data_IF_860876415995
#
_entry.id   IF_860876415995
#
_cell.length_a   1.000
_cell.length_b   1.000
_cell.length_c   1.000
_cell.angle_alpha   90.00
_cell.angle_beta   90.00
_cell.angle_gamma   90.00
#
_symmetry.space_group_name_H-M   'P 1'
#
loop_
_entity.id
_entity.type
_entity.pdbx_description
1 polymer ?
#
# COMPACT_ATOMS: atom_id res chain seq x y z
N UNK A 1 11.88 6.09 -22.60
CA UNK A 1 11.84 6.91 -21.66
C UNK A 1 10.44 6.98 -21.26
N UNK A 2 10.39 7.02 -20.08
CA UNK A 2 9.70 6.75 -18.77
C UNK A 2 8.58 7.70 -18.93
N UNK A 3 7.43 7.75 -19.39
CA UNK A 3 6.19 8.44 -19.97
C UNK A 3 5.16 8.84 -18.46
N UNK A 4 6.05 8.53 -17.05
CA UNK A 4 4.58 8.80 -16.31
C UNK A 4 5.74 9.67 -14.67
N UNK A 5 4.50 9.78 -14.16
CA UNK A 5 5.34 10.93 -13.23
C UNK A 5 4.94 10.22 -11.46
N UNK A 6 4.02 9.34 -11.86
CA UNK A 6 3.88 8.78 -10.68
C UNK A 6 3.86 6.98 -10.96
N UNK A 7 4.74 6.29 -10.00
CA UNK A 7 4.91 4.78 -9.48
C UNK A 7 4.04 4.94 -8.25
N UNK A 8 2.46 4.22 -8.42
CA UNK A 8 1.95 3.41 -7.09
C UNK A 8 2.38 1.85 -6.70
N UNK A 9 2.66 1.51 -5.57
CA UNK A 9 3.44 0.22 -5.34
C UNK A 9 2.41 -0.12 -4.43
N UNK A 10 1.47 -1.31 -4.77
CA UNK A 10 0.11 -1.36 -3.39
C UNK A 10 0.13 -3.44 -3.33
N UNK A 11 -0.19 -3.29 -2.42
CA UNK A 11 -0.36 -5.02 -2.04
C UNK A 11 -0.72 -5.40 -0.47
N UNK A 12 -1.07 -6.99 -0.24
CA UNK A 12 -1.12 -6.67 1.26
C UNK A 12 0.12 -6.51 2.30
N UNK A 13 0.02 -6.10 3.34
CA UNK A 13 1.44 -6.22 4.72
C UNK A 13 2.45 -7.01 4.26
N UNK A 14 3.77 -6.67 3.82
CA UNK A 14 4.80 -7.44 3.62
C UNK A 14 4.90 -8.30 2.04
N UNK A 15 3.97 -7.79 1.22
CA UNK A 15 4.00 -8.37 -0.34
C UNK A 15 5.06 -8.09 -1.41
N UNK A 16 6.40 -7.49 -0.10
CA UNK A 16 7.63 -6.95 -1.02
C UNK A 16 7.32 -5.37 -1.57
N UNK A 17 6.47 -4.39 -0.67
CA UNK A 17 6.46 -3.06 -1.92
C UNK A 17 7.45 -2.52 -1.84
N UNK A 18 8.03 -2.43 -0.31
CA UNK A 18 9.01 -1.41 -0.03
C UNK A 18 10.26 -1.79 -0.66
N UNK A 19 10.65 -2.95 -0.23
CA UNK A 19 11.86 -3.37 -0.90
C UNK A 19 11.91 -2.80 -2.93
N UNK A 20 10.83 -3.44 -2.98
CA UNK A 20 10.62 -2.78 -4.73
C UNK A 20 10.20 -1.49 -4.69
N UNK A 21 9.79 -0.82 -3.84
CA UNK A 21 10.31 0.84 -3.98
C UNK A 21 11.23 1.19 -3.78
N UNK A 22 12.19 0.85 -2.88
CA UNK A 22 13.99 0.91 -3.08
C UNK A 22 14.11 0.56 -3.91
N UNK A 23 13.85 -0.49 -4.53
CA UNK A 23 14.60 -0.87 -5.85
C UNK A 23 14.28 0.06 -7.37
N UNK A 24 13.64 0.11 -7.43
CA UNK A 24 12.90 0.92 -8.03
C UNK A 24 13.21 2.54 -8.58
N UNK A 25 13.13 2.84 -7.57
CA UNK A 25 14.15 4.01 -6.65
C UNK A 25 16.10 4.13 -7.70
N UNK A 26 16.21 3.46 -7.20
CA UNK A 26 17.97 2.95 -7.63
C UNK A 26 17.59 2.85 -9.00
N UNK A 27 16.89 1.75 -9.81
CA UNK A 27 16.91 1.66 -11.11
C UNK A 27 16.87 2.98 -11.52
N UNK A 28 15.62 3.63 -11.76
CA UNK A 28 15.39 5.09 -12.50
C UNK A 28 16.51 5.91 -11.95
N UNK A 29 16.70 6.26 -10.66
CA UNK A 29 17.88 7.36 -10.36
C UNK A 29 19.01 6.71 -11.76
N UNK A 30 19.65 5.72 -11.62
CA UNK A 30 20.64 5.35 -12.40
C UNK A 30 20.58 5.21 -13.39
N UNK A 31 19.43 5.85 -14.46
CA UNK A 31 19.30 6.27 -15.62
C UNK A 31 18.90 7.54 -15.94
N UNK A 32 19.74 8.62 -14.73
CA UNK A 32 19.91 10.15 -14.69
C UNK A 32 17.99 10.41 -14.56
N UNK A 33 17.51 10.07 -14.54
CA UNK A 33 16.03 10.52 -14.17
C UNK A 33 16.11 10.88 -12.57
N UNK A 34 15.44 12.29 -12.35
CA UNK A 34 15.22 12.29 -10.83
C UNK A 34 14.04 11.50 -10.22
N UNK A 35 14.15 10.84 -8.98
CA UNK A 35 13.35 10.47 -8.31
C UNK A 35 13.31 9.97 -6.93
N UNK A 36 11.93 10.71 -6.73
CA UNK A 36 11.34 10.62 -5.15
C UNK A 36 10.84 9.35 -4.95
N UNK A 37 11.31 8.88 -3.65
CA UNK A 37 10.27 7.59 -3.19
C UNK A 37 10.07 7.99 -1.80
N UNK A 38 8.46 7.51 -1.86
CA UNK A 38 7.78 7.70 -0.30
C UNK A 38 7.37 6.46 -0.03
N UNK A 39 7.41 5.90 1.28
CA UNK A 39 7.59 5.00 1.54
C UNK A 39 6.37 5.08 2.69
N UNK A 40 5.51 3.89 3.12
CA UNK A 40 4.12 4.23 4.04
C UNK A 40 4.16 5.20 4.78
N UNK A 41 5.30 4.61 5.73
CA UNK A 41 5.62 5.72 7.25
C UNK A 41 6.31 6.35 7.12
N UNK A 42 7.02 7.05 5.80
CA UNK A 42 7.84 7.99 5.67
C UNK A 42 7.46 9.34 6.52
N UNK A 43 8.01 10.04 7.43
CA UNK A 43 7.65 11.51 7.49
C UNK A 43 7.61 12.18 6.78
N UNK A 44 8.05 12.42 5.31
CA UNK A 44 7.87 13.04 4.44
C UNK A 44 7.51 12.56 3.40
N UNK A 45 6.34 11.92 3.50
CA UNK A 45 5.49 11.50 2.68
C UNK A 45 4.12 11.91 2.57
N UNK A 46 3.70 12.75 1.33
CA UNK A 46 2.84 14.20 0.89
C UNK A 46 1.59 13.38 1.33
N UNK A 47 1.47 12.61 1.30
CA UNK A 47 0.01 11.74 1.62
C UNK A 47 -0.45 12.02 2.95
N UNK A 48 0.73 11.45 3.77
CA UNK A 48 0.46 11.55 5.11
C UNK A 48 -0.13 12.14 5.87
N UNK A 49 -0.93 12.05 6.87
CA UNK A 49 -1.75 13.15 7.78
C UNK A 49 -1.56 13.27 8.95
N UNK A 50 -0.76 13.56 9.29
CA UNK A 50 -0.40 14.24 10.55
C UNK A 50 0.37 13.93 11.73
N UNK A 51 0.85 13.86 12.78
CA UNK A 51 1.71 12.88 13.59
C UNK A 51 0.56 11.91 13.98
N UNK A 52 0.78 10.72 13.15
CA UNK A 52 0.05 9.73 14.08
C UNK A 52 0.21 9.01 14.45
N UNK A 53 0.62 8.16 15.82
CA UNK A 53 2.24 7.63 16.61
C UNK A 53 1.67 6.49 16.71
N UNK A 54 0.29 6.06 16.46
CA UNK A 54 -0.44 4.45 16.25
C UNK A 54 -1.24 4.42 15.04
N UNK A 55 -1.38 2.71 14.88
CA UNK A 55 -2.42 2.41 14.42
C UNK A 55 -3.85 2.61 14.38
N UNK A 56 -4.12 2.20 15.61
CA UNK A 56 -5.61 2.52 16.32
C UNK A 56 -5.75 3.99 15.93
N UNK A 57 -4.84 5.01 16.02
CA UNK A 57 -5.72 6.40 16.10
C UNK A 57 -6.08 6.73 14.57
N UNK A 58 -5.37 5.76 13.83
CA UNK A 58 -5.26 6.25 12.05
C UNK A 58 -6.77 5.69 12.06
N UNK A 59 -7.00 4.37 12.14
CA UNK A 59 -8.74 3.95 12.02
C UNK A 59 -9.70 4.92 12.63
N UNK A 60 -8.92 5.01 14.32
CA UNK A 60 -10.13 5.66 15.00
C UNK A 60 -10.83 7.15 14.10
N UNK A 61 -10.04 7.84 13.11
CA UNK A 61 -9.74 9.25 12.59
C UNK A 61 -10.39 8.96 11.22
N UNK A 62 -10.45 7.34 10.50
CA UNK A 62 -10.66 7.05 8.81
C UNK A 62 -11.37 7.96 8.25
N UNK A 63 -13.08 8.37 8.68
CA UNK A 63 -13.72 8.97 8.14
C UNK A 63 -13.51 10.56 7.60
N UNK A 64 -12.93 11.43 8.85
CA UNK A 64 -12.53 12.74 8.89
C UNK A 64 -11.12 12.86 7.89
N UNK A 65 -10.15 11.55 7.93
CA UNK A 65 -9.23 11.62 7.24
C UNK A 65 -9.33 11.43 5.31
N UNK A 66 -10.44 10.49 5.29
CA UNK A 66 -10.60 10.63 4.02
C UNK A 66 -10.72 11.75 3.18
N UNK A 67 -11.48 12.61 3.69
CA UNK A 67 -11.39 14.31 3.33
C UNK A 67 -10.12 14.56 2.99
N UNK A 68 -9.34 14.55 4.02
CA UNK A 68 -7.73 15.02 3.75
C UNK A 68 -6.96 14.82 3.57
N UNK A 69 -7.24 13.03 2.99
CA UNK A 69 -6.47 12.50 2.06
C UNK A 69 -6.37 12.85 0.26
N UNK A 70 -7.84 12.91 0.37
CA UNK A 70 -8.32 13.60 -1.21
C UNK A 70 -7.78 14.62 -1.22
N UNK A 71 -7.45 15.65 -0.41
CA UNK A 71 -7.12 17.07 -0.69
C UNK A 71 -5.38 16.94 -0.70
N UNK A 72 -4.47 16.06 -0.15
CA UNK A 72 -3.04 15.63 0.00
C UNK A 72 -3.06 15.22 -1.50
N UNK A 73 -3.74 14.12 -1.51
CA UNK A 73 -3.35 13.85 -3.40
C UNK A 73 -3.72 15.13 -4.16
N UNK A 74 -4.54 16.31 -4.15
CA UNK A 74 -4.82 17.12 -5.28
C UNK A 74 -3.61 18.15 -5.03
N UNK A 75 -2.83 18.36 -3.44
CA UNK A 75 -2.19 18.93 -3.51
C UNK A 75 -0.62 18.58 -4.26
N UNK A 76 -0.53 17.23 -3.64
CA UNK A 76 0.43 16.50 -4.13
C UNK A 76 0.73 16.54 -5.73
N UNK A 77 -0.52 16.03 -6.91
CA UNK A 77 -0.85 16.16 -8.25
C UNK A 77 -0.32 17.50 -8.53
N UNK A 78 -0.61 18.66 -7.86
CA UNK A 78 -0.50 19.95 -8.47
C UNK A 78 0.92 20.11 -8.75
N UNK A 79 1.84 19.48 -6.94
CA UNK A 79 3.26 20.09 -7.69
C UNK A 79 4.08 18.86 -8.48
N UNK A 80 3.80 17.61 -8.61
CA UNK A 80 4.11 16.58 -8.83
C UNK A 80 4.24 17.49 -10.61
N UNK A 81 2.95 17.34 -11.19
CA UNK A 81 2.82 17.66 -12.12
C UNK A 81 3.53 18.75 -13.16
N UNK A 82 4.02 19.96 -12.38
CA UNK A 82 4.62 21.00 -12.83
C UNK A 82 6.58 20.36 -12.44
N UNK A 83 6.80 19.15 -12.00
CA UNK A 83 7.95 18.65 -12.08
C UNK A 83 8.29 17.55 -13.44
N UNK A 84 9.92 17.29 -13.34
CA UNK A 84 10.38 16.30 -14.24
C UNK A 84 10.81 15.13 -13.82
N UNK A 85 10.65 15.48 -12.45
CA UNK A 85 10.59 14.11 -11.52
C UNK A 85 9.77 13.00 -11.29
N UNK A 86 9.66 11.67 -11.55
CA UNK A 86 9.04 10.49 -11.06
C UNK A 86 8.94 10.50 -9.87
N UNK A 87 7.99 10.40 -9.30
CA UNK A 87 7.76 9.93 -8.14
C UNK A 87 7.20 8.46 -7.81
N UNK A 88 7.39 8.04 -6.62
CA UNK A 88 7.34 6.48 -6.23
C UNK A 88 6.46 6.64 -4.79
N UNK A 89 5.50 6.01 -4.76
CA UNK A 89 4.27 6.03 -3.38
C UNK A 89 4.16 5.11 -3.69
N UNK A 90 4.04 4.34 -2.35
CA UNK A 90 4.08 2.78 -1.29
C UNK A 90 3.07 2.99 -0.70
N UNK A 91 2.22 1.83 -0.57
CA UNK A 91 0.57 1.77 0.67
C UNK A 91 -0.16 2.95 0.32
N UNK A 92 -0.48 4.06 -0.37
CA UNK A 92 -0.93 5.08 0.17
C UNK A 92 -2.28 5.12 -0.81
N UNK A 93 -2.09 4.26 -1.88
CA UNK A 93 -3.05 4.50 -2.88
C UNK A 93 -4.77 3.41 -2.31
N UNK A 94 -4.42 2.41 -1.91
CA UNK A 94 -5.39 1.49 -1.29
C UNK A 94 -5.35 1.05 -0.03
N UNK A 95 -4.32 0.76 0.33
CA UNK A 95 -4.12 0.18 1.43
C UNK A 95 -4.43 1.08 2.59
N UNK A 96 -3.71 2.37 2.75
CA UNK A 96 -4.11 3.38 3.88
C UNK A 96 -5.61 4.23 3.81
N UNK A 97 -6.28 4.08 3.24
CA UNK A 97 -7.50 4.85 2.98
C UNK A 97 -8.88 3.98 2.49
N UNK A 98 -8.70 2.98 1.42
CA UNK A 98 -9.31 2.22 1.64
C UNK A 98 -9.89 1.03 2.28
N UNK A 99 -8.65 0.12 2.38
CA UNK A 99 -8.44 -0.55 3.38
C UNK A 99 -9.26 -0.08 5.03
N UNK A 100 -8.42 0.76 5.24
CA UNK A 100 -8.52 1.40 6.47
C UNK A 100 -10.14 1.38 6.52
N UNK A 101 -10.73 2.35 5.79
CA UNK A 101 -12.17 2.12 5.78
C UNK A 101 -13.30 1.01 5.53
N UNK A 102 -13.02 0.19 4.74
CA UNK A 102 -13.17 -1.75 4.96
C UNK A 102 -13.14 -1.88 6.42
N UNK A 103 -11.89 -1.97 6.82
CA UNK A 103 -11.41 -2.37 8.27
C UNK A 103 -12.55 -1.65 9.44
N UNK A 104 -12.74 -0.02 9.22
CA UNK A 104 -13.61 0.37 9.93
C UNK A 104 -14.88 -0.02 9.83
N UNK A 105 -15.40 -0.92 9.43
CA UNK A 105 -16.95 -1.30 9.03
C UNK A 105 -17.59 -0.96 7.93
N UNK A 106 -16.98 0.54 6.74
CA UNK A 106 -17.39 0.70 6.12
C UNK A 106 -17.67 -0.32 4.68
N UNK A 107 -18.79 -0.10 4.00
CA UNK A 107 -18.78 -1.33 2.77
C UNK A 107 -17.67 -1.61 2.31
N UNK A 108 -17.48 -2.27 0.97
CA UNK A 108 -16.63 -2.65 -0.07
C UNK A 108 -17.20 -1.43 -1.04
N UNK A 109 -18.14 -1.09 -1.07
CA UNK A 109 -18.36 -0.13 -2.12
C UNK A 109 -18.01 1.47 -1.68
N UNK A 110 -18.10 1.53 -0.32
CA UNK A 110 -17.55 2.78 -0.23
C UNK A 110 -15.81 2.89 -0.40
N UNK A 111 -15.31 1.73 0.18
CA UNK A 111 -13.87 1.95 -0.29
C UNK A 111 -13.58 1.62 -1.77
N UNK A 112 -13.78 1.00 -2.40
CA UNK A 112 -14.04 1.23 -3.93
C UNK A 112 -14.05 2.88 -4.07
N UNK A 113 -15.12 3.63 -4.04
CA UNK A 113 -15.22 4.62 -4.18
C UNK A 113 -14.19 6.07 -3.81
N UNK A 114 -13.86 5.38 -2.52
CA UNK A 114 -12.85 6.18 -1.73
C UNK A 114 -11.59 6.10 -2.88
N UNK A 115 -11.29 5.12 -3.72
CA UNK A 115 -10.42 5.05 -4.46
C UNK A 115 -10.44 5.93 -6.01
N UNK A 116 -11.85 5.26 -6.68
CA UNK A 116 -11.84 6.13 -7.56
C UNK A 116 -11.90 7.56 -7.78
N UNK A 117 -12.23 8.08 -6.47
CA UNK A 117 -11.86 9.77 -6.24
C UNK A 117 -10.65 10.05 -6.65
N UNK A 118 -9.33 9.38 -5.79
CA UNK A 118 -8.03 8.94 -5.66
C UNK A 118 -8.03 9.26 -6.87
N UNK A 119 -8.04 8.21 -7.88
CA UNK A 119 -7.69 7.62 -9.22
C UNK A 119 -8.19 9.16 -10.05
N UNK A 120 -9.25 9.94 -10.24
CA UNK A 120 -9.63 10.94 -10.60
C UNK A 120 -8.99 11.93 -10.68
N UNK A 121 -8.53 12.52 -9.24
CA UNK A 121 -7.32 14.00 -8.99
C UNK A 121 -5.65 13.29 -9.46
N UNK A 122 -5.54 11.31 -9.79
CA UNK A 122 -3.95 11.65 -10.25
C UNK A 122 -3.62 10.83 -12.25
N UNK A 123 -5.08 11.27 -12.17
CA UNK A 123 -4.73 10.44 -14.09
C UNK A 123 -4.26 11.10 -14.63
N UNK A 124 -3.63 12.65 -14.36
CA UNK A 124 -3.01 14.01 -15.17
C UNK A 124 -1.85 13.01 -14.85
N UNK A 125 -1.06 12.70 -13.62
CA UNK A 125 0.04 12.44 -14.02
C UNK A 125 0.68 10.88 -14.74
N UNK A 126 -0.51 10.53 -15.39
CA UNK A 126 0.17 9.16 -16.47
C UNK A 126 0.33 8.32 -15.40
N UNK A 127 -0.02 7.74 -14.22
CA UNK A 127 0.25 6.60 -13.19
C UNK A 127 0.29 5.40 -13.80
N UNK A 128 1.00 4.49 -13.44
CA UNK A 128 1.92 3.26 -13.26
C UNK A 128 1.46 2.47 -12.12
N UNK A 129 0.72 1.40 -12.03
CA UNK A 129 0.10 0.78 -10.62
C UNK A 129 0.79 -0.65 -11.15
N UNK A 130 1.84 -0.51 -9.62
CA UNK A 130 2.72 -2.24 -9.77
C UNK A 130 1.26 -2.89 -7.96
N UNK A 131 0.98 -4.16 -8.54
CA UNK A 131 0.25 -4.33 -7.36
C UNK A 131 0.92 -5.55 -7.74
N UNK A 132 1.50 -5.95 -6.38
CA UNK A 132 2.13 -7.37 -5.31
C UNK A 132 1.40 -8.29 -4.83
N UNK A 133 0.66 -9.12 -5.68
CA UNK A 133 -0.48 -10.34 -4.84
C UNK A 133 0.07 -11.69 -4.70
N UNK A 134 0.45 -11.81 -3.15
CA UNK A 134 1.00 -13.41 -2.80
C UNK A 134 -0.52 -13.85 -3.18
N UNK A 135 -0.09 -15.26 -3.50
CA UNK A 135 -1.25 -16.54 -3.98
C UNK A 135 -1.78 -17.15 -2.11
N UNK A 136 -0.53 -17.27 -1.61
CA UNK A 136 -0.63 -18.05 -0.37
C UNK A 136 -0.39 -16.78 0.82
N UNK A 137 -1.40 -16.00 1.64
CA UNK A 137 -1.51 -14.43 2.24
C UNK A 137 -1.07 -15.54 3.64
N UNK A 138 -1.88 -16.48 3.65
CA UNK A 138 -1.67 -16.78 5.45
C UNK A 138 0.21 -17.54 5.52
N UNK A 139 0.47 -18.05 4.39
CA UNK A 139 1.93 -18.10 4.16
C UNK A 139 2.50 -16.63 4.68
N UNK A 140 2.58 -15.83 3.81
CA UNK A 140 2.83 -14.28 3.97
C UNK A 140 2.92 -13.65 4.95
N UNK A 141 1.47 -13.60 5.73
CA UNK A 141 1.35 -13.05 6.94
C UNK A 141 2.18 -14.17 8.33
N UNK A 142 2.45 -15.62 7.78
CA UNK A 142 3.01 -16.56 8.94
C UNK A 142 4.72 -16.09 9.16
N UNK A 143 4.78 -16.00 8.21
CA UNK A 143 6.71 -15.40 7.71
C UNK A 143 6.68 -13.96 8.28
N UNK A 144 5.74 -13.28 7.79
CA UNK A 144 6.29 -11.73 8.28
C UNK A 144 6.26 -11.41 10.30
N UNK A 145 4.84 -12.23 10.47
CA UNK A 145 4.57 -12.23 12.30
C UNK A 145 5.83 -12.70 12.92
N UNK A 146 6.86 -14.16 12.28
CA UNK A 146 7.49 -14.39 12.63
C UNK A 146 9.36 -13.33 12.75
N UNK A 147 9.33 -12.91 11.61
CA UNK A 147 10.09 -12.11 11.46
C UNK A 147 10.05 -10.79 12.60
N UNK A 148 8.51 -10.23 12.66
CA UNK A 148 8.07 -8.85 13.17
C UNK A 148 8.20 -9.38 14.87
N UNK A 149 8.26 -10.26 15.26
CA UNK A 149 8.25 -10.82 16.15
C UNK A 149 9.76 -11.17 17.41
N UNK A 150 10.60 -11.38 16.13
CA UNK A 150 12.39 -11.40 16.67
C UNK A 150 12.77 -10.07 16.39
N UNK A 151 12.38 -8.96 15.84
CA UNK A 151 12.48 -7.44 15.56
C UNK A 151 12.19 -6.85 16.74
N UNK A 152 10.85 -7.50 17.33
CA UNK A 152 10.40 -6.83 18.46
C UNK A 152 10.83 -6.78 19.84
N UNK A 153 11.25 -8.21 20.07
CA UNK A 153 12.21 -9.03 20.73
C UNK A 153 13.77 -8.03 20.81
N UNK A 154 14.08 -8.02 20.10
CA UNK A 154 15.63 -7.54 19.56
C UNK A 154 15.64 -5.65 20.36
N UNK A 155 14.19 -5.53 19.94
CA UNK A 155 14.60 -3.90 20.60
C UNK A 155 13.54 -3.58 21.94
N UNK A 156 13.29 -4.87 23.08
CA UNK A 156 13.38 -5.06 24.24
C UNK A 156 11.96 -4.70 24.63
N UNK A 157 10.83 -5.03 23.88
CA UNK A 157 9.76 -4.59 23.73
C UNK A 157 9.17 -5.73 24.50
N UNK A 158 7.69 -4.93 25.06
CA UNK A 158 7.01 -6.50 25.73
C UNK A 158 5.89 -7.15 25.08
N UNK A 159 5.92 -8.17 25.32
CA UNK A 159 4.77 -9.04 24.72
C UNK A 159 5.22 -9.54 23.34
N UNK A 160 4.66 -9.23 21.85
CA UNK A 160 5.36 -10.06 20.99
C UNK A 160 4.29 -8.95 19.82
N UNK A 161 5.51 -8.64 18.59
CA UNK A 161 4.01 -7.99 17.66
C UNK A 161 3.11 -8.73 17.41
N UNK A 162 2.77 -10.25 16.92
CA UNK A 162 1.69 -10.48 16.43
C UNK A 162 0.38 -10.05 17.83
N UNK A 163 0.45 -10.28 18.96
CA UNK A 163 -0.09 -10.01 20.15
C UNK A 163 -0.38 -8.11 20.37
N UNK A 164 0.46 -7.63 19.69
CA UNK A 164 0.14 -6.38 19.59
C UNK A 164 -0.79 -6.07 18.36
N UNK A 165 -0.60 -6.65 17.15
CA UNK A 165 -1.48 -6.82 15.90
C UNK A 165 -3.00 -7.04 16.40
N UNK A 166 -2.88 -8.48 17.00
CA UNK A 166 -4.24 -8.92 16.88
C UNK A 166 -4.88 -7.86 18.03
N UNK A 167 -4.45 -7.46 19.21
CA UNK A 167 -5.53 -6.26 19.77
C UNK A 167 -5.78 -5.04 19.10
N UNK A 168 -4.81 -4.75 17.87
CA UNK A 168 -5.46 -3.55 17.32
C UNK A 168 -6.31 -3.70 15.70
N UNK A 169 -6.08 -5.11 15.42
CA UNK A 169 -7.46 -5.79 14.30
C UNK A 169 -8.61 -6.44 15.41
N UNK A 170 -8.50 -6.79 16.08
CA UNK A 170 -9.76 -7.03 17.10
C UNK A 170 -10.79 -5.98 17.41
N UNK A 171 -10.10 -4.71 18.07
CA UNK A 171 -11.02 -3.93 17.95
C UNK A 171 -11.93 -2.86 16.92
N UNK A 172 -11.62 -3.56 15.73
CA UNK A 172 -11.83 -2.38 14.65
C UNK A 172 -13.33 -3.34 14.80
N UNK A 173 -14.14 -2.56 13.84
CA UNK A 173 -15.80 -3.13 13.06
C UNK A 173 -15.58 -3.73 12.78
N UNK A 174 -15.49 -4.33 11.45
CA UNK A 174 -14.84 -5.45 10.95
C UNK A 174 -14.78 -6.26 11.24
N UNK A 175 -14.39 -6.97 12.58
CA UNK A 175 -13.61 -7.76 13.51
C UNK A 175 -15.43 -7.44 14.75
N UNK A 176 -15.34 -6.77 15.28
CA UNK A 176 -16.46 -6.77 16.38
C UNK A 176 -17.32 -6.74 15.69
N UNK A 177 -18.15 -6.22 14.91
CA UNK A 177 -19.40 -6.60 14.14
C UNK A 177 -19.95 -8.42 13.49
N UNK A 178 -18.57 -9.25 13.39
CA UNK A 178 -18.63 -10.77 13.14
C UNK A 178 -18.18 -11.40 14.13
N UNK A 179 -18.02 -10.86 15.63
CA UNK A 179 -17.65 -11.58 16.74
C UNK A 179 -15.97 -12.59 16.12
N UNK A 180 -15.67 -11.89 15.65
CA UNK A 180 -13.76 -12.59 14.72
C UNK A 180 -12.97 -11.97 15.74
N UNK A 181 -12.08 -12.94 16.02
CA UNK A 181 -10.59 -13.23 16.75
C UNK A 181 -9.82 -13.62 16.27
N UNK A 182 -8.10 -13.72 16.64
CA UNK A 182 -7.08 -14.35 16.78
C UNK A 182 -6.71 -14.40 14.99
N UNK A 183 -6.19 -15.27 14.93
CA UNK A 183 -5.15 -15.24 13.90
C UNK A 183 -5.77 -15.24 12.51
N UNK A 184 -6.64 -16.40 12.61
CA UNK A 184 -7.54 -16.76 11.45
C UNK A 184 -8.52 -15.66 10.69
N UNK A 185 -9.19 -14.38 12.00
CA UNK A 185 -9.66 -13.60 11.25
C UNK A 185 -9.25 -12.79 10.83
N UNK A 186 -7.47 -12.58 10.99
CA UNK A 186 -6.42 -11.71 10.60
C UNK A 186 -6.61 -12.28 9.06
N UNK A 187 -6.15 -12.98 8.50
CA UNK A 187 -5.85 -14.18 7.89
C UNK A 187 -7.24 -13.85 6.88
N UNK A 188 -8.23 -14.26 7.38
CA UNK A 188 -9.87 -14.11 6.36
C UNK A 188 -10.52 -12.97 6.44
N UNK A 189 -9.74 -11.55 6.89
CA UNK A 189 -9.45 -10.50 6.66
C UNK A 189 -8.70 -9.34 5.49
N UNK A 190 -7.61 -10.29 5.62
CA UNK A 190 -6.90 -10.20 4.08
C UNK A 190 -7.34 -10.67 2.90
N UNK A 191 -8.05 -12.04 2.95
CA UNK A 191 -8.13 -12.54 1.97
C UNK A 191 -9.15 -12.13 1.07
N UNK A 192 -10.44 -11.31 2.15
CA UNK A 192 -11.40 -10.29 1.91
C UNK A 192 -10.89 -9.16 1.46
N UNK A 193 -9.90 -8.46 1.61
CA UNK A 193 -8.94 -7.30 1.34
C UNK A 193 -8.33 -7.51 -0.23
N UNK A 194 -7.79 -8.98 0.11
CA UNK A 194 -7.13 -9.02 -1.30
C UNK A 194 -8.11 -9.58 -2.63
N UNK A 195 -9.16 -9.79 -2.13
CA UNK A 195 -10.55 -9.93 -3.28
C UNK A 195 -11.07 -8.62 -3.62
N UNK A 196 -10.94 -7.70 -2.23
CA UNK A 196 -11.19 -6.10 -2.64
C UNK A 196 -10.23 -5.23 -3.59
N UNK A 197 -8.97 -5.66 -3.67
CA UNK A 197 -8.03 -4.79 -4.47
C UNK A 197 -7.48 -5.50 -5.62
N UNK A 198 -8.50 -6.93 -5.96
CA UNK A 198 -8.16 -7.39 -7.08
C UNK A 198 -9.38 -6.35 -7.78
N UNK A 199 -10.66 -6.61 -7.45
CA UNK A 199 -11.59 -5.19 -8.03
C UNK A 199 -11.22 -4.14 -8.48
N UNK A 200 -10.09 -3.20 -7.53
CA UNK A 200 -9.61 -1.85 -7.03
C UNK A 200 -8.56 -2.36 -8.47
N UNK A 201 -7.87 -3.40 -8.67
CA UNK A 201 -7.13 -2.90 -9.62
C UNK A 201 -7.81 -3.46 -11.18
N UNK A 202 -8.94 -3.93 -11.39
CA UNK A 202 -9.18 -4.51 -12.70
C UNK A 202 -9.76 -2.97 -12.98
N UNK A 203 -10.36 -2.04 -12.10
CA UNK A 203 -10.58 -1.05 -12.29
C UNK A 203 -9.98 0.46 -12.78
N UNK A 204 -9.06 0.40 -12.38
CA UNK A 204 -8.07 1.47 -12.66
C UNK A 204 -7.86 1.68 -14.00
N UNK A 205 -7.56 2.99 -14.87
CA UNK A 205 -7.63 3.01 -16.19
C UNK A 205 -6.45 3.48 -16.74
N UNK A 206 -5.18 3.38 -15.59
CA UNK A 206 -4.11 3.63 -15.73
C UNK A 206 -2.99 2.59 -16.44
N UNK A 207 -1.71 2.74 -16.91
CA UNK A 207 -1.02 1.11 -16.99
C UNK A 207 -0.73 0.51 -15.89
N UNK A 208 -0.62 -0.52 -15.81
CA UNK A 208 -0.89 -1.79 -14.40
C UNK A 208 0.00 -2.70 -14.71
N UNK A 209 0.63 -3.27 -13.47
CA UNK A 209 0.89 -4.77 -13.91
C UNK A 209 0.82 -5.95 -12.35
N UNK A 210 -0.14 -6.71 -12.32
CA UNK A 210 -0.08 -7.54 -11.40
C UNK A 210 1.14 -8.58 -11.40
N UNK A 211 1.85 -8.73 -10.36
CA UNK A 211 2.47 -9.33 -9.83
C UNK A 211 2.56 -10.61 -8.67
N UNK A 212 2.26 -11.97 -9.53
CA UNK A 212 1.77 -13.00 -8.46
C UNK A 212 3.44 -13.79 -7.71
N UNK A 213 3.16 -13.84 -6.46
CA UNK A 213 4.00 -14.09 -5.80
C UNK A 213 5.86 -13.43 -5.84
N UNK A 214 5.67 -12.20 -5.82
CA UNK A 214 6.81 -11.30 -6.24
C UNK A 214 8.18 -11.91 -5.19
N UNK A 215 8.21 -12.73 -4.42
CA UNK A 215 9.00 -12.99 -4.13
C UNK A 215 10.20 -14.51 -4.38
N UNK A 216 8.76 -15.32 -4.64
CA UNK A 216 9.49 -17.24 -5.60
C UNK A 216 10.19 -16.63 -6.50
N UNK A 217 9.99 -15.22 -7.52
CA UNK A 217 11.02 -14.95 -8.51
C UNK A 217 11.30 -13.72 -8.44
N UNK A 218 12.07 -13.14 -7.56
CA UNK A 218 12.31 -11.62 -7.39
C UNK A 218 12.83 -11.12 -8.71
N UNK A 219 13.66 -11.52 -9.14
CA UNK A 219 14.44 -11.13 -10.30
C UNK A 219 13.83 -11.20 -11.62
N UNK A 220 12.79 -12.09 -12.03
CA UNK A 220 12.06 -12.13 -12.65
C UNK A 220 10.90 -11.25 -12.71
N UNK A 221 10.31 -10.83 -11.78
CA UNK A 221 9.02 -10.19 -11.14
C UNK A 221 10.00 -8.33 -11.44
N UNK A 222 11.06 -7.97 -10.76
CA UNK A 222 11.96 -6.83 -11.20
C UNK A 222 11.95 -6.90 -13.01
N UNK A 223 12.25 -7.69 -13.58
CA UNK A 223 12.71 -7.51 -14.96
C UNK A 223 11.17 -7.03 -15.52
N UNK A 224 9.99 -8.00 -15.21
CA UNK A 224 8.32 -7.51 -15.84
C UNK A 224 8.37 -6.22 -14.98
N UNK A 225 8.41 -6.05 -13.94
CA UNK A 225 8.16 -4.33 -13.93
C UNK A 225 8.97 -3.66 -14.60
N UNK A 226 10.21 -3.42 -15.09
CA UNK A 226 11.23 -2.33 -15.83
C UNK A 226 10.88 -2.81 -17.10
N UNK A 227 10.02 -3.44 -17.46
CA UNK A 227 9.69 -3.99 -18.91
C UNK A 227 7.75 -2.85 -19.20
N UNK A 228 7.45 -2.92 -17.93
CA UNK A 228 6.09 -1.97 -18.13
C UNK A 228 6.72 -0.63 -17.66
N UNK A 229 7.87 -0.21 -17.56
CA UNK A 229 7.77 0.90 -17.42
C UNK A 229 8.76 1.43 -18.29
N UNK A 230 8.77 0.56 -19.11
CA UNK A 230 10.01 0.82 -20.29
C UNK A 230 11.43 1.15 -19.55
N UNK A 231 11.87 0.92 -18.92
CA UNK A 231 13.33 0.12 -17.82
C UNK A 231 14.25 -0.13 -18.34
N UNK A 232 14.25 -1.26 -19.54
CA UNK A 232 15.05 -2.13 -20.61
C UNK A 232 15.09 -1.12 -21.54
N UNK A 233 17.25 -1.57 -21.58
CA UNK A 233 17.78 -0.58 -22.10
C UNK A 233 18.71 -0.96 -23.06
#
# INVERSE_FOLDING_TARGET
MIDTKLILIEGIPCSGKSTTAKKLKSIVSARGIECQCFLEWAPNNPIFIGNIESLPEIIATTKSRAQNVLRNWKDFTAKVRQRASVSIIESRFWQTDAMYLYLSGYSEHEAIESSRRIVSVITELSPVLIYLAPEDISQVLAQVTEAKNQEWQKAGKEGSWQQWGNDVYERQSWFTSRSLKGEDAIVRFFYEWASISDKLYEEVPFHKIKIVDPQADWEGSMHRIEGVLELEK
#
